data_IF_292895358665
#
_entry.id   IF_292895358665
#
_cell.length_a   1.000
_cell.length_b   1.000
_cell.length_c   1.000
_cell.angle_alpha   90.00
_cell.angle_beta   90.00
_cell.angle_gamma   90.00
#
_symmetry.space_group_name_H-M   'P 1'
#
loop_
_entity.id
_entity.type
_entity.pdbx_description
1 polymer ?
#
# COMPACT_ATOMS: atom_id res chain seq x y z
N UNK A 1 6.75 9.04 21.85
CA UNK A 1 7.71 8.90 21.82
C UNK A 1 8.72 10.05 21.95
N UNK A 2 9.96 9.66 23.46
CA UNK A 2 10.58 11.14 23.32
C UNK A 2 11.31 11.71 22.56
N UNK A 3 10.68 12.26 21.62
CA UNK A 3 12.12 13.35 20.38
C UNK A 3 13.05 13.57 21.14
N UNK A 4 12.54 14.17 22.21
CA UNK A 4 13.74 15.32 22.41
C UNK A 4 15.29 15.07 22.60
N UNK A 5 15.56 13.69 22.30
CA UNK A 5 16.81 12.90 22.70
C UNK A 5 17.55 12.39 21.46
N UNK A 6 16.57 12.40 19.50
CA UNK A 6 16.92 11.42 19.18
C UNK A 6 17.26 12.51 17.91
N UNK A 7 17.58 13.89 17.66
CA UNK A 7 18.14 14.69 17.03
C UNK A 7 19.85 14.55 17.00
N UNK A 8 20.28 14.53 15.61
CA UNK A 8 21.74 13.82 15.78
C UNK A 8 22.19 13.00 15.61
N UNK A 9 21.18 11.72 16.01
CA UNK A 9 21.43 10.49 15.69
C UNK A 9 21.36 9.70 14.59
N UNK A 10 22.41 8.83 14.09
CA UNK A 10 22.68 8.30 12.72
C UNK A 10 21.12 7.29 12.86
N UNK A 11 20.94 7.91 11.55
CA UNK A 11 19.71 6.89 11.07
C UNK A 11 20.10 5.71 9.91
N UNK A 12 19.55 4.55 10.45
CA UNK A 12 19.72 3.44 9.70
C UNK A 12 18.37 2.95 9.32
N UNK A 13 18.26 1.92 8.12
CA UNK A 13 17.03 1.25 7.94
C UNK A 13 17.37 -0.20 8.38
N UNK A 14 15.92 -0.66 8.13
CA UNK A 14 15.63 -2.12 8.69
C UNK A 14 16.98 -3.39 8.49
N UNK A 15 17.80 -2.60 7.52
CA UNK A 15 18.72 -3.69 7.19
C UNK A 15 20.17 -3.44 7.80
N UNK A 16 20.23 -2.37 8.73
CA UNK A 16 21.37 -1.42 9.44
C UNK A 16 22.06 -0.66 8.10
N UNK A 17 21.47 -0.50 7.11
CA UNK A 17 22.44 0.19 6.36
C UNK A 17 22.00 1.79 7.02
N UNK A 18 23.47 2.47 6.86
CA UNK A 18 23.19 4.10 7.30
C UNK A 18 22.27 4.52 6.40
N UNK A 19 21.23 5.25 6.60
CA UNK A 19 20.80 6.55 5.43
C UNK A 19 21.63 7.96 5.39
N UNK A 20 21.72 8.15 6.77
CA UNK A 20 22.42 9.71 7.48
C UNK A 20 21.87 9.93 8.43
N UNK A 21 21.68 11.44 9.09
CA UNK A 21 22.18 11.71 10.15
C UNK A 21 20.29 12.51 10.38
N UNK A 22 19.82 12.16 11.69
CA UNK A 22 18.48 12.67 11.99
C UNK A 22 18.37 14.23 12.48
N UNK A 23 18.01 15.51 11.49
CA UNK A 23 18.55 16.37 11.72
C UNK A 23 17.55 17.65 12.23
N UNK A 24 16.28 16.96 12.06
CA UNK A 24 14.51 17.75 12.74
C UNK A 24 13.71 17.40 12.71
N UNK A 25 12.65 17.32 13.22
CA UNK A 25 11.07 17.23 12.98
C UNK A 25 9.95 18.06 12.89
N UNK A 26 9.02 18.49 12.22
CA UNK A 26 8.01 18.56 12.32
C UNK A 26 7.14 17.83 13.48
N UNK A 27 6.23 18.89 14.38
CA UNK A 27 5.29 18.50 15.17
C UNK A 27 4.07 18.97 14.88
N UNK A 28 2.79 18.09 14.71
CA UNK A 28 1.13 18.44 14.71
C UNK A 28 0.59 19.17 15.45
N UNK A 29 -0.87 19.62 14.99
CA UNK A 29 -1.46 20.57 16.63
C UNK A 29 -2.14 19.64 17.77
N UNK A 30 -1.17 17.93 17.84
CA UNK A 30 -1.62 16.94 18.62
C UNK A 30 -0.59 16.97 19.56
N UNK A 31 0.47 17.69 19.09
CA UNK A 31 2.07 17.46 19.88
C UNK A 31 2.91 16.68 19.17
N UNK A 32 2.08 15.51 18.46
CA UNK A 32 3.14 14.71 18.00
C UNK A 32 3.84 14.73 16.51
N UNK A 33 4.74 13.89 16.29
CA UNK A 33 5.90 14.27 15.12
C UNK A 33 5.21 13.86 14.46
N UNK A 34 5.05 14.73 13.08
CA UNK A 34 4.44 14.34 11.88
C UNK A 34 5.17 14.19 10.63
N UNK A 35 6.54 14.89 10.71
CA UNK A 35 7.57 14.27 9.77
C UNK A 35 8.78 14.36 10.06
N UNK A 36 10.01 13.75 9.66
CA UNK A 36 10.96 13.92 10.16
C UNK A 36 12.18 14.39 9.20
N UNK A 37 13.66 14.78 9.04
CA UNK A 37 14.07 15.54 8.29
C UNK A 37 15.82 14.91 8.28
N UNK A 38 15.87 13.94 7.39
CA UNK A 38 17.71 12.74 7.56
C UNK A 38 18.02 13.49 6.21
N UNK A 39 19.22 14.15 6.76
CA UNK A 39 20.24 14.66 6.24
C UNK A 39 21.34 13.47 5.63
N UNK A 40 21.31 13.42 4.63
CA UNK A 40 22.15 11.95 3.83
C UNK A 40 23.78 12.70 3.72
N UNK A 41 24.20 11.57 3.66
CA UNK A 41 26.19 11.94 3.19
C UNK A 41 25.85 12.72 2.23
N UNK A 42 25.50 12.60 0.99
CA UNK A 42 25.43 13.43 -0.17
C UNK A 42 24.97 15.32 0.04
N UNK A 43 24.59 15.50 1.37
CA UNK A 43 24.22 16.75 1.77
C UNK A 43 22.77 17.41 1.18
N UNK A 44 21.91 16.08 0.51
CA UNK A 44 20.94 16.52 0.70
C UNK A 44 19.69 16.15 1.47
N UNK A 45 18.79 16.58 1.71
CA UNK A 45 17.67 16.16 2.70
C UNK A 45 16.68 15.10 2.05
N UNK A 46 16.66 14.10 3.20
CA UNK A 46 15.06 13.15 2.67
C UNK A 46 13.99 13.75 4.17
N UNK A 47 12.95 13.75 3.41
CA UNK A 47 11.81 14.10 4.48
C UNK A 47 11.00 13.01 4.80
N UNK A 48 10.82 12.43 5.67
CA UNK A 48 10.17 11.09 5.90
C UNK A 48 9.10 11.67 7.12
N UNK A 49 7.68 10.03 6.81
CA UNK A 49 6.52 10.55 7.56
C UNK A 49 6.88 10.10 8.95
N UNK A 50 6.41 10.47 9.60
CA UNK A 50 6.10 10.31 11.43
C UNK A 50 6.42 9.16 11.72
N UNK A 51 5.41 8.33 11.03
CA UNK A 51 5.09 7.04 11.21
C UNK A 51 6.18 5.43 10.58
N UNK A 52 7.49 6.54 9.78
CA UNK A 52 8.10 5.80 8.49
C UNK A 52 9.38 5.79 9.79
N UNK A 53 9.81 6.36 11.37
CA UNK A 53 10.81 6.31 12.32
C UNK A 53 10.08 5.79 13.50
N UNK A 54 11.22 4.92 13.70
CA UNK A 54 11.55 4.54 15.50
C UNK A 54 12.49 4.94 16.19
N UNK A 55 12.45 5.84 17.19
CA UNK A 55 13.08 6.55 18.21
C UNK A 55 13.91 4.80 18.04
N UNK A 56 15.14 4.76 18.56
CA UNK A 56 16.42 4.18 19.58
C UNK A 56 17.66 5.02 20.23
N UNK A 57 17.73 4.28 21.26
CA UNK A 57 18.55 4.84 21.89
C UNK A 57 20.02 5.79 21.41
N UNK A 58 20.44 4.84 20.37
CA UNK A 58 22.14 5.40 19.96
C UNK A 58 21.66 5.33 18.20
N UNK A 59 20.46 4.78 17.91
CA UNK A 59 20.31 5.22 16.26
C UNK A 59 19.12 5.22 16.30
N UNK A 60 18.57 5.85 14.87
CA UNK A 60 17.20 6.02 14.48
C UNK A 60 17.06 4.93 13.46
N UNK A 61 15.47 4.11 13.53
CA UNK A 61 15.32 3.48 12.62
C UNK A 61 14.33 3.56 11.58
N UNK A 62 14.65 3.98 10.20
CA UNK A 62 13.74 4.47 9.14
C UNK A 62 13.21 2.76 8.93
N UNK A 63 12.02 2.44 8.72
CA UNK A 63 11.23 1.87 8.83
C UNK A 63 10.88 1.77 6.89
N UNK A 64 11.10 0.60 6.18
CA UNK A 64 10.31 -0.08 5.38
C UNK A 64 8.85 0.95 4.77
N UNK A 65 8.97 1.95 4.61
CA UNK A 65 7.35 2.69 4.57
C UNK A 65 6.19 2.48 3.83
N UNK A 66 6.72 1.73 2.36
CA UNK A 66 5.83 0.73 1.50
C UNK A 66 5.57 -0.68 2.10
N UNK A 67 6.27 -1.02 2.96
CA UNK A 67 5.85 -2.48 3.15
C UNK A 67 4.82 -1.89 4.61
N UNK A 68 5.54 -1.21 5.30
CA UNK A 68 3.96 -1.06 6.50
C UNK A 68 2.80 -0.42 5.73
N UNK A 69 2.84 0.30 4.84
CA UNK A 69 1.60 0.94 3.71
C UNK A 69 0.77 -0.21 3.46
N UNK A 70 1.82 -0.90 2.59
CA UNK A 70 0.67 -1.51 2.26
C UNK A 70 0.00 -3.03 2.62
N UNK A 71 0.68 -3.72 4.13
CA UNK A 71 0.27 -4.74 5.22
C UNK A 71 -0.53 -3.99 5.47
N UNK A 72 -0.92 -2.44 6.34
CA UNK A 72 -1.76 -1.63 6.46
C UNK A 72 -2.87 -1.78 6.14
N UNK A 73 -2.79 -1.61 4.61
CA UNK A 73 -4.00 -1.63 3.36
C UNK A 73 -4.26 -3.10 3.29
N UNK A 74 -3.54 -3.85 3.16
CA UNK A 74 -4.35 -5.22 3.11
C UNK A 74 -5.01 -5.44 4.47
N UNK A 75 -4.41 -5.48 5.47
CA UNK A 75 -5.38 -5.56 6.65
C UNK A 75 -6.42 -4.61 6.40
N UNK A 76 -6.33 -3.38 6.14
CA UNK A 76 -7.84 -2.87 6.82
C UNK A 76 -9.15 -3.35 5.28
N UNK A 77 -8.28 -3.94 4.25
CA UNK A 77 -9.11 -4.22 3.20
C UNK A 77 -9.80 -5.64 3.68
N UNK A 78 -9.21 -6.58 4.11
CA UNK A 78 -9.84 -7.64 4.94
C UNK A 78 -10.60 -7.26 5.62
N UNK A 79 -10.53 -6.43 6.87
CA UNK A 79 -11.48 -6.15 7.99
C UNK A 79 -12.41 -5.51 7.23
N UNK A 80 -12.87 -4.85 6.64
CA UNK A 80 -13.59 -3.91 5.71
C UNK A 80 -14.41 -5.10 5.35
N UNK A 81 -13.81 -5.98 4.08
CA UNK A 81 -14.67 -7.24 3.50
C UNK A 81 -15.12 -7.68 4.86
N UNK A 82 -14.76 -8.60 5.83
CA UNK A 82 -15.58 -8.95 6.95
C UNK A 82 -16.76 -8.32 7.67
N UNK A 83 -16.17 -7.15 7.83
CA UNK A 83 -17.33 -6.36 8.30
C UNK A 83 -18.64 -6.17 7.19
N UNK A 84 -18.34 -6.37 5.74
CA UNK A 84 -19.44 -6.18 4.90
C UNK A 84 -20.03 -7.65 4.73
N UNK A 85 -19.76 -8.59 4.90
CA UNK A 85 -20.29 -10.06 4.95
C UNK A 85 -20.76 -10.54 5.88
N UNK A 86 -20.19 -10.01 7.42
CA UNK A 86 -21.01 -10.35 8.57
C UNK A 86 -22.05 -9.35 8.37
N UNK A 87 -22.24 -8.32 8.15
CA UNK A 87 -23.34 -7.55 8.19
C UNK A 87 -24.41 -7.63 7.43
N UNK A 88 -23.94 -8.57 5.41
CA UNK A 88 -24.78 -8.87 5.10
C UNK A 88 -25.74 -10.28 5.57
N UNK A 89 -24.69 -11.18 6.25
CA UNK A 89 -25.53 -11.97 6.88
C UNK A 89 -26.10 -11.95 8.32
N UNK A 90 -26.64 -10.56 9.24
CA UNK A 90 -27.21 -10.24 10.05
C UNK A 90 -28.32 -10.03 9.59
N UNK A 91 -28.50 -9.13 8.20
CA UNK A 91 -29.23 -8.70 7.28
C UNK A 91 -30.13 -10.02 6.74
N UNK A 92 -29.53 -11.12 6.34
CA UNK A 92 -30.36 -12.18 6.03
C UNK A 92 -31.00 -12.77 7.32
N UNK A 93 -30.41 -13.21 8.19
CA UNK A 93 -30.98 -13.36 9.50
C UNK A 93 -32.00 -13.09 10.28
N UNK A 94 -32.30 -11.99 9.81
CA UNK A 94 -33.32 -10.64 10.16
C UNK A 94 -32.93 -10.29 11.43
N UNK A 95 -31.59 -10.11 11.91
CA UNK A 95 -31.25 -9.75 13.30
C UNK A 95 -30.36 -8.34 13.47
N UNK A 96 -30.92 -7.48 12.29
CA UNK A 96 -30.41 -6.55 12.41
C UNK A 96 -31.45 -5.31 11.77
N UNK A 97 -32.26 -4.69 12.40
CA UNK A 97 -32.90 -3.29 11.81
C UNK A 97 -32.33 -2.54 10.12
N UNK A 98 -33.30 -2.50 9.19
CA UNK A 98 -33.07 -2.41 8.01
C UNK A 98 -32.36 -0.63 7.95
N UNK A 99 -32.97 0.32 8.72
CA UNK A 99 -32.39 1.30 8.84
C UNK A 99 -30.91 1.37 9.06
N UNK A 100 -30.41 0.39 9.91
CA UNK A 100 -28.85 0.44 10.90
C UNK A 100 -28.25 -0.46 9.39
N UNK A 101 -29.02 -1.36 9.38
CA UNK A 101 -28.48 -2.16 7.84
C UNK A 101 -27.46 -1.01 7.05
N UNK A 102 -28.91 -0.23 6.61
CA UNK A 102 -28.03 0.62 5.44
C UNK A 102 -27.18 1.46 5.28
N UNK A 103 -27.39 2.06 7.02
CA UNK A 103 -26.56 3.26 6.80
C UNK A 103 -25.19 2.38 7.22
N UNK A 104 -24.86 1.50 8.08
CA UNK A 104 -23.82 0.84 8.08
C UNK A 104 -23.31 -0.10 7.12
N UNK A 105 -23.95 -0.13 5.85
CA UNK A 105 -23.75 -0.76 4.60
C UNK A 105 -23.33 0.42 3.46
N UNK A 106 -23.50 1.61 4.09
CA UNK A 106 -22.87 2.88 3.27
C UNK A 106 -21.63 3.11 3.10
N UNK A 107 -21.54 3.16 4.91
CA UNK A 107 -20.38 3.46 6.05
C UNK A 107 -19.26 2.57 5.10
N UNK A 108 -19.31 1.15 5.50
CA UNK A 108 -18.24 0.29 5.00
C UNK A 108 -17.87 0.03 3.35
N UNK A 109 -18.89 0.33 2.76
CA UNK A 109 -18.85 0.56 1.36
C UNK A 109 -17.85 1.74 1.06
N UNK A 110 -18.12 3.02 1.53
CA UNK A 110 -17.87 4.36 1.28
C UNK A 110 -15.65 3.68 1.71
N UNK A 111 -15.81 3.64 2.94
CA UNK A 111 -14.09 2.81 3.18
C UNK A 111 -13.95 2.06 2.58
N UNK A 112 -14.18 0.81 1.68
CA UNK A 112 -13.64 0.35 1.07
C UNK A 112 -13.25 0.64 -0.11
N UNK A 113 -13.96 1.58 -0.79
CA UNK A 113 -14.05 2.47 -1.79
C UNK A 113 -12.99 3.55 -1.83
N UNK A 114 -12.05 4.12 -0.31
CA UNK A 114 -11.16 4.72 -0.46
C UNK A 114 -9.94 3.52 -0.10
N UNK A 115 -9.79 2.61 0.28
CA UNK A 115 -9.05 1.56 0.60
C UNK A 115 -8.89 1.10 -0.57
N UNK A 116 -9.38 1.29 -1.52
CA UNK A 116 -9.24 0.67 -3.04
C UNK A 116 -8.54 1.69 -3.76
N UNK A 117 -8.88 2.98 -3.85
CA UNK A 117 -8.38 4.47 -4.09
C UNK A 117 -6.49 3.89 -3.99
N UNK A 118 -6.73 4.21 -2.55
CA UNK A 118 -5.06 4.05 -1.87
C UNK A 118 -4.36 2.77 -2.46
N UNK A 119 -5.43 1.66 -2.87
CA UNK A 119 -4.48 0.26 -3.03
C UNK A 119 -3.60 1.00 -5.22
N UNK A 120 -4.23 1.14 -6.04
CA UNK A 120 -3.94 1.65 -6.85
C UNK A 120 -2.80 3.03 -6.55
N UNK A 121 -3.12 3.84 -6.02
CA UNK A 121 -1.84 4.87 -5.46
C UNK A 121 -0.64 3.71 -4.87
N UNK A 122 -0.75 2.85 -4.32
CA UNK A 122 0.54 2.09 -3.37
C UNK A 122 1.37 1.06 -4.35
N UNK A 123 0.49 0.58 -5.40
CA UNK A 123 0.83 -0.03 -6.70
C UNK A 123 2.18 0.88 -7.70
N UNK A 124 1.19 2.08 -8.12
CA UNK A 124 2.04 3.08 -8.95
C UNK A 124 3.65 2.86 -8.04
N UNK A 125 3.16 3.32 -6.78
CA UNK A 125 4.13 3.80 -5.62
C UNK A 125 5.62 2.43 -5.54
N UNK A 126 5.21 1.24 -5.72
CA UNK A 126 5.64 0.15 -5.37
C UNK A 126 6.12 -0.15 -6.51
N UNK A 127 5.85 0.03 -8.14
CA UNK A 127 6.20 -0.12 -9.34
C UNK A 127 7.25 0.38 -9.36
N UNK A 128 7.50 1.88 -8.90
CA UNK A 128 8.89 2.29 -9.37
C UNK A 128 9.93 2.14 -8.15
N UNK A 129 9.66 2.19 -7.00
CA UNK A 129 10.67 0.99 -5.70
C UNK A 129 11.21 -0.27 -6.49
N UNK A 130 10.10 -0.94 -7.03
CA UNK A 130 10.99 -2.24 -8.03
C UNK A 130 11.83 -1.74 -9.18
N UNK A 131 11.40 -0.52 -10.01
CA UNK A 131 12.14 -0.38 -11.05
C UNK A 131 13.78 0.50 -10.58
N UNK A 132 13.47 0.79 -9.52
CA UNK A 132 14.99 1.44 -8.41
C UNK A 132 15.47 0.29 -8.08
N UNK A 133 14.98 -0.80 -7.41
CA UNK A 133 15.66 -2.03 -7.11
C UNK A 133 16.58 -2.19 -8.10
N UNK A 134 15.75 -3.09 -9.12
CA UNK A 134 16.32 -3.26 -10.18
C UNK A 134 17.08 -2.84 -11.00
N UNK A 135 17.15 -1.38 -11.08
CA UNK A 135 19.08 -0.74 -11.87
C UNK A 135 19.56 -0.86 -10.63
N UNK A 136 19.40 -1.12 -9.33
CA UNK A 136 20.55 -0.82 -8.19
C UNK A 136 21.03 -2.44 -8.25
N UNK A 137 20.51 -3.35 -8.70
CA UNK A 137 20.88 -4.79 -8.96
C UNK A 137 22.26 -4.83 -10.51
N UNK A 138 21.25 -4.20 -11.39
CA UNK A 138 22.26 -4.22 -12.32
C UNK A 138 23.65 -3.27 -12.33
N UNK A 139 23.36 -2.12 -11.31
CA UNK A 139 24.72 -1.17 -11.34
C UNK A 139 25.73 -2.39 -10.35
N UNK A 140 24.82 -2.65 -9.34
CA UNK A 140 25.98 -3.74 -8.33
C UNK A 140 26.56 -4.64 -9.27
N UNK A 141 25.92 -5.49 -9.71
CA UNK A 141 26.57 -6.60 -10.75
C UNK A 141 27.50 -6.26 -11.69
N UNK A 142 26.92 -5.40 -12.62
CA UNK A 142 28.49 -4.48 -13.39
C UNK A 142 29.66 -3.84 -12.43
N UNK A 143 29.56 -3.09 -11.22
CA UNK A 143 30.66 -2.77 -10.73
C UNK A 143 31.93 -4.43 -10.23
N UNK A 144 30.63 -4.97 -9.33
CA UNK A 144 31.25 -6.40 -9.23
C UNK A 144 32.12 -7.10 -10.40
N UNK A 145 31.49 -6.82 -11.42
CA UNK A 145 32.32 -7.84 -13.09
C UNK A 145 33.38 -6.43 -13.05
N UNK A 146 33.20 -5.44 -13.15
CA UNK A 146 34.11 -4.63 -13.56
C UNK A 146 35.38 -5.23 -12.49
N UNK A 147 35.14 -5.07 -10.99
CA UNK A 147 36.17 -5.48 -10.07
C UNK A 147 37.16 -6.35 -10.46
N UNK A 148 36.16 -7.41 -11.22
CA UNK A 148 36.69 -8.78 -10.96
C UNK A 148 37.92 -9.05 -12.42
N UNK A 149 37.56 -7.98 -13.38
CA UNK A 149 38.40 -7.61 -14.08
C UNK A 149 39.84 -7.30 -13.92
N UNK A 150 39.45 -5.89 -13.14
CA UNK A 150 40.73 -5.69 -12.41
C UNK A 150 41.65 -5.70 -11.66
N UNK A 151 41.02 -6.76 -11.20
CA UNK A 151 41.96 -7.56 -10.11
C UNK A 151 42.52 -9.00 -10.86
N UNK A 152 42.19 -9.37 -12.03
CA UNK A 152 42.61 -10.19 -13.48
C UNK A 152 43.99 -9.71 -13.98
N UNK A 153 43.82 -8.59 -14.20
CA UNK A 153 44.76 -7.81 -15.09
C UNK A 153 45.30 -6.87 -14.30
N UNK A 154 45.18 -6.97 -12.45
CA UNK A 154 46.43 -6.50 -11.96
C UNK A 154 46.34 -5.00 -11.59
N UNK A 155 45.49 -4.68 -11.86
CA UNK A 155 45.06 -2.79 -11.64
C UNK A 155 44.88 -2.78 -10.24
N UNK A 156 44.28 -3.27 -9.36
CA UNK A 156 43.55 -3.64 -8.05
C UNK A 156 44.23 -4.58 -7.24
N UNK A 157 44.41 -4.48 -5.91
CA UNK A 157 45.16 -5.46 -5.03
C UNK A 157 43.91 -6.62 -4.48
N UNK A 158 44.81 -7.55 -4.23
CA UNK A 158 43.41 -8.56 -4.01
C UNK A 158 43.23 -8.13 -2.17
N UNK A 159 43.53 -7.09 -1.20
CA UNK A 159 42.92 -6.92 -0.10
C UNK A 159 41.78 -5.59 -0.13
N UNK A 160 42.03 -4.86 -1.18
CA UNK A 160 41.09 -3.60 -1.74
C UNK A 160 40.26 -4.09 -2.45
N UNK A 161 40.04 -5.41 -3.47
CA UNK A 161 39.47 -5.93 -3.97
C UNK A 161 38.33 -7.16 -2.37
N UNK A 162 38.92 -7.68 -2.00
CA UNK A 162 38.38 -8.59 -1.23
C UNK A 162 37.14 -7.33 -0.20
N UNK A 163 37.61 -6.20 0.32
CA UNK A 163 36.83 -5.33 0.83
C UNK A 163 35.64 -4.85 0.44
N UNK A 164 35.87 -4.17 -0.82
CA UNK A 164 35.21 -3.97 -1.80
C UNK A 164 33.45 -5.09 -2.34
N UNK A 165 34.36 -6.46 -2.51
CA UNK A 165 33.49 -8.03 -2.53
C UNK A 165 32.81 -7.80 -1.66
N UNK A 166 33.10 -7.96 -0.44
CA UNK A 166 32.07 -8.20 0.72
C UNK A 166 31.46 -7.58 0.87
N UNK A 167 31.10 -5.94 1.04
CA UNK A 167 30.40 -4.84 0.33
C UNK A 167 29.30 -4.79 -0.43
N UNK A 168 29.61 -5.27 -1.56
CA UNK A 168 28.63 -5.62 -3.07
C UNK A 168 27.67 -6.68 -2.61
N UNK A 169 28.37 -7.81 -1.80
CA UNK A 169 27.96 -9.35 -1.79
C UNK A 169 26.74 -8.82 -1.26
N UNK A 170 26.76 -8.14 0.21
CA UNK A 170 25.78 -8.20 1.26
C UNK A 170 24.88 -7.34 0.44
N UNK A 171 25.12 -5.93 -0.11
CA UNK A 171 24.60 -5.13 -0.79
C UNK A 171 23.13 -5.91 -1.95
N UNK A 172 23.88 -6.76 -2.82
CA UNK A 172 23.34 -7.81 -3.22
C UNK A 172 22.20 -8.21 -2.86
N UNK A 173 22.71 -9.26 -1.39
CA UNK A 173 21.41 -9.69 -1.25
C UNK A 173 21.12 -9.26 -0.47
N UNK A 174 20.48 -7.88 0.06
CA UNK A 174 19.71 -7.42 0.58
C UNK A 174 18.61 -6.65 -0.69
N UNK A 175 19.10 -6.41 -1.68
CA UNK A 175 18.57 -6.47 -3.06
C UNK A 175 17.61 -6.86 -3.26
N UNK A 176 18.01 -8.29 -3.75
CA UNK A 176 17.19 -9.67 -4.29
C UNK A 176 16.28 -9.60 -3.29
N UNK A 177 16.50 -9.43 -1.61
CA UNK A 177 15.35 -9.99 -0.50
C UNK A 177 14.43 -8.76 -0.91
N UNK A 178 14.50 -7.11 -0.86
CA UNK A 178 13.91 -6.18 -1.37
C UNK A 178 12.83 -6.34 -2.37
N UNK A 179 13.62 -7.04 -3.26
CA UNK A 179 12.52 -7.30 -4.92
C UNK A 179 12.08 -8.14 -4.58
N UNK A 180 12.14 -9.27 -3.98
CA UNK A 180 11.62 -10.19 -3.44
C UNK A 180 10.06 -9.65 -2.68
N UNK A 181 10.16 -9.24 -1.70
CA UNK A 181 9.36 -8.88 -0.86
C UNK A 181 8.41 -7.78 -1.72
N UNK A 182 8.72 -6.84 -2.38
CA UNK A 182 8.10 -6.04 -3.06
C UNK A 182 7.46 -6.85 -4.42
N UNK A 183 7.61 -7.78 -5.01
CA UNK A 183 7.02 -8.20 -5.54
C UNK A 183 5.66 -9.07 -5.20
N UNK A 184 6.22 -9.76 -3.75
CA UNK A 184 5.21 -10.71 -2.95
C UNK A 184 4.16 -9.51 -2.61
N UNK A 185 4.28 -8.84 -2.30
CA UNK A 185 3.30 -7.53 -1.83
C UNK A 185 2.64 -7.03 -3.48
N UNK A 186 3.34 -6.90 -4.61
CA UNK A 186 2.31 -6.32 -5.55
C UNK A 186 1.66 -7.26 -6.13
N UNK A 187 1.95 -8.78 -6.08
CA UNK A 187 1.09 -9.65 -6.40
C UNK A 187 0.25 -9.66 -5.24
N UNK A 188 0.22 -9.83 -4.12
CA UNK A 188 -1.13 -9.77 -3.28
C UNK A 188 -2.30 -8.55 -3.39
N UNK A 189 -1.38 -7.57 -3.31
CA UNK A 189 -2.84 -6.02 -3.43
C UNK A 189 -3.28 -6.15 -5.24
N UNK A 190 -2.48 -6.74 -6.23
CA UNK A 190 -3.27 -7.14 -7.55
C UNK A 190 -4.56 -7.80 -6.95
N UNK A 191 -4.23 -9.06 -6.68
CA UNK A 191 -5.19 -10.30 -6.16
C UNK A 191 -6.34 -9.22 -5.35
N UNK A 192 -6.04 -8.80 -4.52
CA UNK A 192 -7.21 -7.96 -3.82
C UNK A 192 -8.07 -7.04 -4.37
N UNK A 193 -7.06 -6.44 -5.50
CA UNK A 193 -8.30 -6.00 -6.32
C UNK A 193 -9.14 -6.72 -7.28
N UNK A 194 -8.61 -8.03 -7.65
CA UNK A 194 -9.48 -8.82 -8.78
C UNK A 194 -10.36 -9.66 -7.97
N UNK A 195 -10.31 -9.58 -6.71
CA UNK A 195 -11.47 -10.23 -5.86
C UNK A 195 -12.37 -9.44 -5.91
N UNK A 196 -11.79 -7.80 -5.25
CA UNK A 196 -13.26 -6.87 -5.19
C UNK A 196 -13.97 -6.65 -6.65
N UNK A 197 -13.24 -6.68 -7.24
CA UNK A 197 -13.91 -6.58 -9.16
C UNK A 197 -14.70 -7.10 -9.44
N UNK A 198 -14.48 -9.12 -8.62
CA UNK A 198 -15.07 -9.92 -9.32
C UNK A 198 -17.02 -10.35 -8.13
N UNK A 199 -16.74 -9.54 -7.25
CA UNK A 199 -17.53 -9.61 -5.94
C UNK A 199 -18.56 -8.56 -6.54
N UNK A 200 -18.18 -7.35 -6.78
CA UNK A 200 -19.23 -6.32 -7.71
C UNK A 200 -19.63 -6.68 -8.74
N UNK A 201 -19.54 -7.43 -9.72
CA UNK A 201 -20.01 -7.80 -11.08
C UNK A 201 -21.17 -9.08 -10.29
N UNK A 202 -20.53 -10.00 -9.26
CA UNK A 202 -21.41 -10.97 -9.06
C UNK A 202 -23.06 -9.94 -8.44
N UNK A 203 -22.27 -9.14 -7.08
CA UNK A 203 -23.64 -8.56 -7.05
C UNK A 203 -24.59 -7.83 -7.80
N UNK A 204 -23.66 -7.29 -8.90
CA UNK A 204 -24.86 -6.24 -9.65
C UNK A 204 -25.51 -7.53 -10.63
N UNK A 205 -25.30 -8.72 -11.32
CA UNK A 205 -25.73 -9.82 -11.93
C UNK A 205 -26.98 -10.51 -11.07
N UNK A 206 -26.63 -10.42 -9.48
CA UNK A 206 -27.72 -11.19 -8.63
C UNK A 206 -29.19 -9.82 -8.45
N UNK A 207 -29.00 -8.93 -8.40
CA UNK A 207 -29.72 -8.02 -7.91
C UNK A 207 -30.39 -7.44 -9.10
N UNK A 208 -29.96 -7.44 -10.58
CA UNK A 208 -30.69 -7.88 -12.10
C UNK A 208 -31.63 -8.75 -11.72
N UNK A 209 -31.02 -10.48 -11.81
CA UNK A 209 -31.83 -11.80 -12.06
C UNK A 209 -33.25 -11.13 -10.76
N UNK A 210 -32.88 -10.74 -9.41
CA UNK A 210 -33.83 -10.70 -8.59
C UNK A 210 -34.68 -9.56 -9.13
N UNK A 211 -34.66 -8.52 -9.92
CA UNK A 211 -35.12 -7.71 -10.88
C UNK A 211 -36.21 -8.01 -11.95
N UNK A 212 -35.90 -8.62 -12.64
CA UNK A 212 -36.10 -9.86 -13.54
C UNK A 212 -36.99 -11.17 -12.97
N UNK A 213 -37.40 -11.47 -11.70
CA UNK A 213 -37.88 -12.23 -11.39
C UNK A 213 -39.30 -11.39 -10.85
N UNK A 214 -38.77 -9.87 -10.40
CA UNK A 214 -40.20 -9.17 -10.01
C UNK A 214 -40.87 -8.77 -10.52
N UNK A 215 -40.23 -8.29 -12.06
CA UNK A 215 -41.29 -7.97 -13.44
C UNK A 215 -42.18 -9.27 -13.89
N UNK A 216 -41.11 -10.46 -14.02
CA UNK A 216 -42.25 -11.43 -14.26
C UNK A 216 -42.65 -12.04 -13.80
N UNK A 217 -43.20 -11.81 -12.15
CA UNK A 217 -43.97 -12.22 -10.60
C UNK A 217 -45.29 -11.29 -11.08
N UNK A 218 -45.03 -10.18 -10.90
CA UNK A 218 -45.92 -9.21 -11.55
C UNK A 218 -46.80 -8.90 -12.42
N UNK A 219 -46.38 -9.51 -13.67
CA UNK A 219 -47.03 -9.68 -15.17
C UNK A 219 -48.21 -11.14 -15.07
N UNK A 220 -47.71 -11.79 -13.91
CA UNK A 220 -48.91 -13.15 -13.51
C UNK A 220 -50.05 -12.77 -12.95
N UNK A 221 -50.04 -11.57 -12.44
CA UNK A 221 -50.85 -11.33 -11.26
C UNK A 221 -51.99 -10.27 -12.06
N UNK A 222 -51.96 -9.64 -12.93
CA UNK A 222 -52.81 -8.62 -13.79
C UNK A 222 -52.20 -8.44 -15.20
N UNK A 223 -52.89 -8.90 -16.35
CA UNK A 223 -52.63 -8.46 -17.63
C UNK A 223 -53.12 -7.31 -18.07
N UNK A 224 -53.77 -6.27 -17.40
CA UNK A 224 -54.55 -5.51 -17.76
C UNK A 224 -54.27 -4.23 -16.98
N UNK A 225 -53.10 -4.18 -15.89
CA UNK A 225 -52.98 -3.17 -15.38
C UNK A 225 -51.53 -2.35 -15.97
N UNK A 226 -51.82 -0.65 -15.97
CA UNK A 226 -50.72 0.16 -16.98
C UNK A 226 -49.59 0.08 -16.11
N UNK A 227 -48.23 -0.33 -16.60
CA UNK A 227 -47.06 -0.72 -15.87
C UNK A 227 -46.43 0.99 -15.90
N UNK A 228 -46.65 1.45 -14.29
CA UNK A 228 -46.21 2.51 -14.00
C UNK A 228 -44.46 2.39 -13.70
N UNK A 229 -43.26 2.55 -14.48
CA UNK A 229 -42.60 2.81 -14.81
C UNK A 229 -42.02 4.35 -14.07
N UNK A 230 -41.89 4.03 -12.78
CA UNK A 230 -41.16 5.78 -12.57
C UNK A 230 -39.76 5.79 -12.66
N UNK A 231 -39.11 6.69 -13.99
CA UNK A 231 -37.94 6.63 -13.99
C UNK A 231 -37.63 7.78 -13.03
N UNK A 232 -36.77 7.51 -11.92
CA UNK A 232 -36.21 8.33 -11.26
C UNK A 232 -35.18 9.14 -11.82
N UNK A 233 -35.78 10.36 -12.37
CA UNK A 233 -34.51 11.53 -13.62
C UNK A 233 -33.28 11.71 -12.38
N UNK A 234 -32.60 11.03 -13.35
CA UNK A 234 -31.30 11.83 -12.94
C UNK A 234 -31.13 12.90 -14.15
N UNK A 235 -31.36 14.29 -13.48
CA UNK A 235 -31.08 15.58 -14.28
C UNK A 235 -29.98 16.03 -13.29
N UNK A 236 -28.51 16.33 -14.72
CA UNK A 236 -28.23 17.44 -14.62
C UNK A 236 -27.07 17.53 -14.02
N UNK A 237 -25.49 17.82 -14.00
CA UNK A 237 -24.60 18.78 -13.72
C UNK A 237 -23.95 18.76 -15.39
N UNK A 238 -24.29 19.58 -16.16
CA UNK A 238 -23.37 20.68 -17.16
C UNK A 238 -24.27 22.08 -17.08
N UNK A 239 -23.40 22.95 -17.53
CA UNK A 239 -23.74 24.28 -17.61
C UNK A 239 -23.21 24.84 -16.56
N UNK A 240 -22.21 25.99 -15.88
CA UNK A 240 -21.36 26.56 -17.14
C UNK A 240 -19.42 26.55 -16.76
#
# INVERSE_FOLDING_TARGET
MDCSKILGLPVKDIYEREVGTLVGFEIDSRGMPSSFFIMMPSGSFLKVDGEAVEAGKEYVVLKNFWKIKAESLIRGIEITKRRIEALEKLRQDHQIPTNVYDELKNVYTKDMVELNNRVVELVSELSKVQEELKNRLDMLTRIRSINRVQLSTGEVDEIGYKAAETMIESNLDITLLEIKETESLLARLKNLKQRVSHEATVSQRSSFIELLRAINSNKQQNPDSPLVVRLQSVMQSQQQ
#
